data_IF_258044193912
#
_entry.id   IF_258044193912
#
_cell.length_a   1.000
_cell.length_b   1.000
_cell.length_c   1.000
_cell.angle_alpha   90.00
_cell.angle_beta   90.00
_cell.angle_gamma   90.00
#
_symmetry.space_group_name_H-M   'P 1'
#
loop_
_entity.id
_entity.type
_entity.pdbx_description
1 polymer ?
#
# COMPACT_ATOMS: atom_id res chain seq x y z
N UNK A 1 6.51 19.44 23.70
CA UNK A 1 6.11 18.26 23.65
C UNK A 1 4.74 19.05 23.01
N UNK A 2 4.45 17.55 21.84
CA UNK A 2 3.55 17.79 21.18
C UNK A 2 2.10 17.45 22.00
N UNK A 3 1.33 18.43 22.44
CA UNK A 3 0.01 18.26 22.85
C UNK A 3 -1.30 17.87 21.44
N UNK A 4 -1.68 16.61 22.00
CA UNK A 4 -2.43 15.89 20.83
C UNK A 4 -3.78 16.47 21.81
N UNK A 5 -4.93 16.67 21.50
CA UNK A 5 -6.16 16.84 21.59
C UNK A 5 -6.90 15.83 21.02
N UNK A 6 -7.66 15.01 22.22
CA UNK A 6 -8.31 13.97 21.93
C UNK A 6 -10.00 14.50 21.86
N UNK A 7 -10.52 14.84 20.46
CA UNK A 7 -11.84 15.26 20.22
C UNK A 7 -12.89 13.81 20.31
N UNK A 8 -14.57 14.03 20.62
CA UNK A 8 -15.32 12.76 20.04
C UNK A 8 -15.29 12.57 18.73
N UNK A 9 -15.27 13.07 17.87
CA UNK A 9 -15.30 12.69 16.59
C UNK A 9 -14.01 11.60 16.27
N UNK A 10 -12.56 12.26 16.35
CA UNK A 10 -11.66 11.31 16.26
C UNK A 10 -11.91 10.18 17.41
N UNK A 11 -12.19 10.07 18.48
CA UNK A 11 -12.57 8.82 18.92
C UNK A 11 -13.65 7.88 18.54
N UNK A 12 -14.51 8.57 17.99
CA UNK A 12 -15.22 7.57 17.03
C UNK A 12 -14.72 6.63 15.81
N UNK A 13 -14.17 7.95 14.87
CA UNK A 13 -13.23 7.08 13.95
C UNK A 13 -12.24 6.00 14.46
N UNK A 14 -11.69 6.38 15.49
CA UNK A 14 -11.06 5.48 15.88
C UNK A 14 -11.69 3.97 16.24
N UNK A 15 -12.77 4.28 16.97
CA UNK A 15 -13.39 2.87 17.65
C UNK A 15 -14.41 2.31 16.09
N UNK A 16 -14.87 3.09 15.21
CA UNK A 16 -14.43 2.23 14.00
C UNK A 16 -13.93 1.68 13.03
N UNK A 17 -12.70 2.15 12.97
CA UNK A 17 -11.17 1.48 12.47
C UNK A 17 -11.01 -0.10 13.09
N UNK A 18 -10.97 -0.09 14.65
CA UNK A 18 -10.68 -0.99 15.51
C UNK A 18 -11.93 -1.66 14.96
N UNK A 19 -13.05 -1.70 15.25
CA UNK A 19 -14.10 -2.56 14.78
C UNK A 19 -13.97 -3.75 14.03
N UNK A 20 -13.97 -2.79 12.70
CA UNK A 20 -13.66 -2.94 11.23
C UNK A 20 -12.46 -4.06 11.28
N UNK A 21 -10.97 -3.52 12.03
CA UNK A 21 -9.67 -4.28 12.21
C UNK A 21 -10.25 -5.50 12.45
N UNK A 22 -10.52 -5.81 14.10
CA UNK A 22 -11.05 -6.84 14.79
C UNK A 22 -11.94 -7.66 13.64
N UNK A 23 -13.38 -7.05 13.18
CA UNK A 23 -13.58 -8.23 12.00
C UNK A 23 -13.19 -8.85 10.82
N UNK A 24 -12.22 -8.30 10.16
CA UNK A 24 -11.50 -8.49 9.33
C UNK A 24 -10.19 -9.60 10.33
N UNK A 25 -9.82 -9.57 11.28
CA UNK A 25 -8.69 -10.75 11.94
C UNK A 25 -9.25 -12.03 11.81
N UNK A 26 -11.00 -11.84 12.15
CA UNK A 26 -11.44 -13.31 12.39
C UNK A 26 -11.68 -13.70 10.84
N UNK A 27 -11.67 -13.45 9.75
CA UNK A 27 -12.31 -14.13 8.89
C UNK A 27 -11.07 -14.80 8.87
N UNK A 28 -11.28 -16.14 8.34
CA UNK A 28 -10.40 -17.07 7.87
C UNK A 28 -10.64 -17.00 6.20
N UNK A 29 -9.70 -16.71 5.67
CA UNK A 29 -8.90 -16.71 3.86
C UNK A 29 -8.28 -18.11 3.76
N UNK A 30 -8.30 -18.60 2.42
CA UNK A 30 -7.51 -19.19 2.12
C UNK A 30 -5.74 -18.67 2.07
N UNK A 31 -4.57 -19.24 2.23
CA UNK A 31 -3.70 -18.58 1.77
C UNK A 31 -3.26 -18.02 0.66
N UNK A 32 -3.47 -18.70 -0.71
CA UNK A 32 -2.64 -18.01 -1.91
C UNK A 32 -4.20 -16.62 -2.07
N UNK A 33 -5.67 -16.77 -1.44
CA UNK A 33 -6.01 -15.21 -1.76
C UNK A 33 -5.69 -14.18 -0.48
N UNK A 34 -5.50 -14.73 0.21
CA UNK A 34 -4.37 -13.62 1.38
C UNK A 34 -3.29 -13.10 0.78
N UNK A 35 -2.54 -13.74 0.26
CA UNK A 35 -1.18 -13.34 -0.57
C UNK A 35 -1.48 -12.44 -1.83
N UNK A 36 -2.33 -12.74 -2.61
CA UNK A 36 -3.08 -12.24 -3.90
C UNK A 36 -3.16 -10.56 -3.33
N UNK A 37 -4.13 -10.58 -2.57
CA UNK A 37 -4.81 -9.28 -1.38
C UNK A 37 -3.55 -8.66 -1.19
N UNK A 38 -2.71 -9.44 -0.48
CA UNK A 38 -1.48 -8.18 -0.27
C UNK A 38 -0.48 -7.74 -0.75
N UNK A 39 -0.32 -8.41 -1.85
CA UNK A 39 0.46 -8.29 -3.51
C UNK A 39 -0.02 -6.85 -3.94
N UNK A 40 -1.38 -7.43 -4.44
CA UNK A 40 -1.92 -6.25 -4.99
C UNK A 40 -2.45 -4.94 -4.03
N UNK A 41 -2.37 -4.62 -2.84
CA UNK A 41 -2.68 -3.90 -1.91
C UNK A 41 -1.42 -3.26 -2.01
N UNK A 42 -0.11 -3.90 -2.04
CA UNK A 42 1.31 -3.09 -1.76
C UNK A 42 1.49 -2.73 -3.21
N UNK A 43 1.23 -2.60 -4.35
CA UNK A 43 1.15 -2.30 -5.78
C UNK A 43 -0.10 -0.85 -5.60
N UNK A 44 -1.02 -0.66 -4.96
CA UNK A 44 -2.15 -0.19 -5.24
C UNK A 44 -1.15 1.26 -4.14
N UNK A 45 -0.74 0.98 -3.28
CA UNK A 45 0.12 1.75 -2.23
C UNK A 45 1.44 2.44 -3.07
N UNK A 46 1.96 1.54 -3.35
CA UNK A 46 3.13 1.75 -4.50
C UNK A 46 2.72 3.29 -5.38
N UNK A 47 1.79 3.04 -6.47
CA UNK A 47 1.21 3.85 -7.44
C UNK A 47 1.02 4.97 -6.37
N UNK A 48 -0.18 4.75 -5.41
CA UNK A 48 -0.73 6.11 -5.31
C UNK A 48 0.44 7.12 -4.12
N UNK A 49 1.75 6.50 -3.85
CA UNK A 49 2.24 7.15 -2.81
C UNK A 49 3.48 7.70 -3.80
N UNK A 50 3.75 7.25 -5.24
CA UNK A 50 4.97 7.62 -6.20
C UNK A 50 3.35 8.80 -6.50
N UNK A 51 2.51 9.03 -6.57
CA UNK A 51 1.50 9.65 -7.77
C UNK A 51 1.31 11.00 -6.87
N UNK A 52 1.16 11.32 -5.65
CA UNK A 52 1.43 12.39 -4.82
C UNK A 52 2.48 12.79 -4.71
N UNK A 53 3.59 12.33 -4.89
CA UNK A 53 4.97 12.94 -5.15
C UNK A 53 5.42 13.58 -6.49
N UNK A 54 4.04 13.15 -7.81
CA UNK A 54 4.11 13.69 -9.05
C UNK A 54 5.14 12.70 -9.91
N UNK A 55 5.15 11.39 -9.59
CA UNK A 55 5.66 9.94 -10.94
C UNK A 55 4.32 10.29 -11.34
N UNK A 56 4.80 10.22 -13.27
CA UNK A 56 3.90 10.14 -14.54
C UNK A 56 3.17 8.68 -14.78
N UNK A 57 3.46 7.83 -14.19
CA UNK A 57 3.16 6.82 -14.45
C UNK A 57 1.51 6.28 -14.21
N UNK A 58 0.61 5.89 -15.19
CA UNK A 58 -0.50 5.27 -14.36
C UNK A 58 -0.25 3.93 -13.53
N UNK A 59 -1.55 3.76 -12.94
CA UNK A 59 -1.83 2.55 -11.87
C UNK A 59 -1.18 0.96 -12.87
N UNK A 60 -2.31 1.11 -13.85
CA UNK A 60 -1.40 0.15 -14.85
C UNK A 60 0.55 0.17 -15.00
N UNK A 61 0.80 0.85 -15.56
CA UNK A 61 1.80 1.24 -15.77
C UNK A 61 2.94 0.93 -14.77
N UNK A 62 1.90 1.26 -13.24
CA UNK A 62 3.35 1.03 -12.09
C UNK A 62 2.85 -0.51 -11.61
N UNK A 63 1.60 -1.51 -12.31
CA UNK A 63 1.54 -2.61 -11.55
C UNK A 63 2.35 -3.59 -12.74
N UNK A 64 2.50 -3.09 -13.82
CA UNK A 64 2.89 -4.17 -14.93
C UNK A 64 4.89 -3.84 -14.37
N UNK A 65 4.94 -2.64 -14.39
CA UNK A 65 6.68 -2.30 -13.69
C UNK A 65 6.90 -3.40 -12.58
N UNK A 66 6.16 -3.37 -11.74
CA UNK A 66 6.60 -4.16 -10.62
C UNK A 66 6.96 -5.88 -10.79
N UNK A 67 6.20 -6.29 -11.70
CA UNK A 67 5.86 -7.77 -12.37
C UNK A 67 6.97 -7.86 -13.69
N UNK A 68 7.87 -6.90 -14.23
CA UNK A 68 8.88 -7.32 -15.15
C UNK A 68 10.30 -7.45 -14.68
N UNK A 69 10.93 -8.17 -15.08
CA UNK A 69 12.43 -8.68 -15.27
C UNK A 69 13.20 -8.00 -14.04
N UNK A 70 13.84 -8.31 -12.65
CA UNK A 70 14.79 -7.06 -12.28
C UNK A 70 15.50 -6.63 -13.18
N UNK A 71 16.30 -7.67 -13.98
CA UNK A 71 17.31 -7.60 -14.77
C UNK A 71 17.19 -6.63 -15.91
N UNK A 72 16.30 -6.09 -16.03
CA UNK A 72 15.83 -4.86 -16.94
C UNK A 72 16.19 -3.26 -17.00
N UNK A 73 16.44 -2.29 -17.60
CA UNK A 73 16.93 -1.14 -17.77
C UNK A 73 15.27 -0.70 -17.41
N UNK A 74 15.13 0.15 -15.75
CA UNK A 74 14.02 0.70 -15.58
C UNK A 74 14.36 2.62 -16.24
N UNK A 75 13.30 3.18 -16.36
CA UNK A 75 13.34 4.49 -16.42
C UNK A 75 13.52 5.30 -14.99
N UNK A 76 13.69 6.35 -14.50
CA UNK A 76 13.64 6.68 -13.35
C UNK A 76 12.01 6.52 -12.39
N UNK A 77 11.47 7.30 -13.50
CA UNK A 77 9.78 7.22 -12.64
C UNK A 77 9.53 5.19 -12.17
N UNK A 78 10.10 4.58 -13.32
CA UNK A 78 9.69 2.80 -12.92
C UNK A 78 10.55 2.56 -11.51
N UNK A 79 11.69 2.39 -11.82
CA UNK A 79 12.59 2.73 -10.61
C UNK A 79 12.26 3.26 -9.20
N UNK A 80 11.51 4.43 -9.16
CA UNK A 80 10.42 5.10 -7.99
C UNK A 80 9.55 3.96 -7.22
N UNK A 81 9.02 3.64 -8.28
CA UNK A 81 7.78 2.63 -8.17
C UNK A 81 8.09 1.18 -7.73
N UNK A 82 8.92 0.74 -7.99
CA UNK A 82 9.89 -0.58 -7.92
C UNK A 82 10.27 -0.28 -6.01
N UNK A 83 11.17 0.79 -6.20
CA UNK A 83 12.02 0.83 -5.02
C UNK A 83 10.72 0.92 -3.76
N UNK A 84 9.71 1.60 -3.94
CA UNK A 84 8.68 1.69 -3.06
C UNK A 84 8.21 0.45 -2.58
N UNK A 85 8.36 -0.62 -3.65
CA UNK A 85 7.32 -1.63 -3.49
C UNK A 85 8.19 -2.87 -3.11
N UNK A 86 9.22 -2.10 -2.89
CA UNK A 86 10.63 -3.11 -2.24
C UNK A 86 10.86 -3.04 -1.03
N UNK A 87 10.64 -1.77 -0.49
CA UNK A 87 10.45 -1.21 0.68
C UNK A 87 9.24 -1.61 1.38
N UNK A 88 8.08 -1.92 1.17
CA UNK A 88 6.72 -2.75 1.64
C UNK A 88 7.23 -3.65 1.41
N UNK A 89 7.94 -4.32 1.10
CA UNK A 89 8.37 -5.89 1.77
C UNK A 89 9.01 -6.24 2.53
N UNK A 90 9.91 -4.77 2.72
CA UNK A 90 10.67 -5.26 3.98
C UNK A 90 10.51 -4.82 5.67
N UNK A 91 8.65 -4.22 5.00
CA UNK A 91 8.66 -4.02 6.58
C UNK A 91 7.19 -5.11 7.11
#
# INVERSE_FOLDING_TARGET
>A
MIKVTLTNEILKRITAINENRFSLSKTCMPAATRNRLRKNSKKKSSYASNRIEGNPLTENQASEVIERDPRRHFLKPEQEIRNYFLALNML
#
